data_IF_543609450736
#
_entry.id   IF_543609450736
#
_cell.length_a   1.000
_cell.length_b   1.000
_cell.length_c   1.000
_cell.angle_alpha   90.00
_cell.angle_beta   90.00
_cell.angle_gamma   90.00
#
_symmetry.space_group_name_H-M   'P 1'
#
loop_
_entity.id
_entity.type
_entity.pdbx_description
1 polymer ?
#
# COMPACT_ATOMS: atom_id res chain seq x y z
N UNK A 1 -50.08 -16.92 19.16
CA UNK A 1 -49.89 -16.30 20.83
C UNK A 1 -49.09 -14.98 20.85
N UNK A 2 -49.76 -13.88 20.91
CA UNK A 2 -48.50 -12.81 21.09
C UNK A 2 -48.41 -12.09 22.39
N UNK A 3 -47.38 -12.35 22.68
CA UNK A 3 -46.90 -11.45 23.82
C UNK A 3 -45.52 -10.27 24.05
N UNK A 4 -45.05 -9.99 24.87
CA UNK A 4 -45.03 -8.15 24.49
C UNK A 4 -44.40 -7.53 24.15
N UNK A 5 -43.97 -6.07 23.73
CA UNK A 5 -42.99 -5.45 23.33
C UNK A 5 -42.95 -4.75 25.48
N UNK A 6 -41.83 -4.58 25.97
CA UNK A 6 -41.18 -4.21 26.68
C UNK A 6 -40.66 -2.67 26.26
N UNK A 7 -41.52 -1.44 27.21
CA UNK A 7 -41.62 0.05 27.12
C UNK A 7 -40.00 0.32 27.98
N UNK A 8 -39.02 0.84 26.92
CA UNK A 8 -37.81 1.72 27.26
C UNK A 8 -38.22 3.01 28.10
N UNK A 9 -38.47 3.72 28.85
CA UNK A 9 -38.08 5.11 29.53
C UNK A 9 -36.94 5.46 28.69
N UNK A 10 -37.23 6.35 28.34
CA UNK A 10 -36.26 7.56 27.39
C UNK A 10 -36.39 8.50 28.70
N UNK A 11 -34.88 7.93 28.97
CA UNK A 11 -33.44 9.22 29.92
C UNK A 11 -33.49 10.23 28.62
N UNK A 12 -33.84 11.24 28.93
CA UNK A 12 -33.71 12.73 28.43
C UNK A 12 -32.64 12.96 28.59
N UNK A 13 -31.30 12.27 28.07
CA UNK A 13 -29.83 12.80 27.98
C UNK A 13 -30.26 14.14 27.17
N UNK A 14 -29.67 15.75 27.22
CA UNK A 14 -29.75 16.58 26.49
C UNK A 14 -28.34 16.08 25.00
N UNK A 15 -29.12 15.78 23.84
CA UNK A 15 -27.40 15.85 22.84
C UNK A 15 -26.61 16.40 23.32
N UNK A 16 -25.16 15.78 23.18
CA UNK A 16 -24.18 16.48 23.42
C UNK A 16 -24.09 18.11 22.93
N UNK A 17 -23.62 18.94 23.56
CA UNK A 17 -23.50 20.42 23.10
C UNK A 17 -22.45 20.28 22.30
N UNK A 18 -22.41 20.37 20.90
CA UNK A 18 -21.58 20.59 19.33
C UNK A 18 -20.94 21.67 19.93
N UNK A 19 -19.28 21.10 20.52
CA UNK A 19 -18.33 22.02 20.93
C UNK A 19 -18.08 23.25 20.02
N UNK A 20 -18.29 24.07 19.64
CA UNK A 20 -18.54 25.38 18.24
C UNK A 20 -17.36 25.83 17.93
N UNK A 21 -16.16 25.38 18.78
CA UNK A 21 -15.01 26.09 18.44
C UNK A 21 -14.23 25.31 17.13
N UNK A 22 -13.73 25.90 16.17
CA UNK A 22 -12.96 25.37 15.30
C UNK A 22 -12.20 24.49 15.61
N UNK A 23 -11.62 23.71 14.69
CA UNK A 23 -10.39 22.40 15.51
C UNK A 23 -9.42 23.26 14.44
N UNK A 24 -8.17 23.31 15.58
CA UNK A 24 -7.05 24.51 14.71
C UNK A 24 -6.52 23.47 14.39
N UNK A 25 -5.81 23.21 13.06
CA UNK A 25 -5.17 22.32 12.23
C UNK A 25 -3.68 22.95 11.85
N UNK A 26 -2.63 21.74 12.22
CA UNK A 26 -1.42 22.13 11.49
C UNK A 26 -1.54 22.56 10.28
N UNK A 27 -0.66 23.56 9.72
CA UNK A 27 -0.82 24.10 8.57
C UNK A 27 0.29 22.89 7.40
N UNK A 28 -0.49 22.30 7.31
CA UNK A 28 0.47 20.72 6.86
C UNK A 28 -0.67 20.28 5.15
N UNK A 29 0.15 19.91 4.64
CA UNK A 29 -0.70 19.36 3.15
C UNK A 29 -0.46 18.11 2.68
N UNK A 30 -1.33 17.00 1.86
CA UNK A 30 -1.18 15.83 1.34
C UNK A 30 0.41 15.94 0.78
N UNK A 31 0.93 16.99 -0.01
CA UNK A 31 2.02 16.74 -0.68
C UNK A 31 2.90 17.81 -0.13
N UNK A 32 3.64 17.66 0.96
CA UNK A 32 4.51 18.43 2.03
C UNK A 32 5.63 19.36 1.22
N UNK A 33 5.17 20.52 1.55
CA UNK A 33 5.92 22.22 1.55
C UNK A 33 7.23 21.31 2.41
N UNK A 34 8.69 21.21 1.68
CA UNK A 34 9.84 21.64 2.83
C UNK A 34 10.09 22.61 3.43
N UNK A 35 9.77 23.89 2.73
CA UNK A 35 10.07 24.92 3.46
C UNK A 35 9.17 25.49 4.39
N UNK A 36 7.98 24.48 5.11
CA UNK A 36 7.10 24.21 5.59
C UNK A 36 7.58 23.49 7.04
N UNK A 37 7.71 22.81 6.56
CA UNK A 37 8.94 21.61 7.21
C UNK A 37 9.33 22.22 8.50
N UNK A 38 10.46 22.63 7.34
CA UNK A 38 11.93 23.24 8.50
C UNK A 38 11.21 24.59 9.18
N UNK A 39 10.67 24.95 8.61
CA UNK A 39 9.99 26.42 9.71
C UNK A 39 9.31 25.54 11.05
N UNK A 40 8.45 24.66 10.98
CA UNK A 40 7.93 23.71 12.16
C UNK A 40 9.13 23.22 13.13
N UNK A 41 9.67 22.63 12.25
CA UNK A 41 10.94 22.13 12.82
C UNK A 41 11.91 23.38 14.10
N UNK A 42 12.13 24.20 13.52
CA UNK A 42 12.59 25.43 13.95
C UNK A 42 11.69 25.97 15.09
N UNK A 43 10.36 25.94 14.79
CA UNK A 43 9.45 26.85 16.27
C UNK A 43 9.14 25.85 17.02
N UNK A 44 9.23 24.50 16.87
CA UNK A 44 9.31 23.54 17.92
C UNK A 44 10.50 23.14 18.62
N UNK A 45 11.59 23.10 17.78
CA UNK A 45 12.84 23.74 18.74
C UNK A 45 12.70 24.80 19.48
N UNK A 46 12.26 25.88 19.65
CA UNK A 46 12.05 26.77 20.21
C UNK A 46 11.29 26.84 21.42
N UNK A 47 10.47 26.28 21.47
CA UNK A 47 9.84 25.99 22.69
C UNK A 47 10.34 24.79 23.25
N UNK A 48 11.54 24.30 23.63
CA UNK A 48 12.33 23.40 24.84
C UNK A 48 10.95 22.12 25.58
N UNK A 49 10.20 21.49 24.35
CA UNK A 49 9.16 20.43 25.06
C UNK A 49 10.43 19.50 25.44
N UNK A 50 9.78 18.84 26.53
CA UNK A 50 10.58 17.72 27.12
C UNK A 50 10.82 16.51 26.39
N UNK A 51 10.95 15.99 25.26
CA UNK A 51 11.80 15.35 24.54
C UNK A 51 12.09 14.06 24.96
N UNK A 52 12.07 12.63 24.56
CA UNK A 52 12.60 11.27 25.03
C UNK A 52 13.78 11.64 24.21
N UNK A 53 15.31 11.54 24.97
CA UNK A 53 16.57 11.18 24.19
C UNK A 53 16.62 9.79 23.89
N UNK A 54 16.25 8.91 24.16
CA UNK A 54 16.27 7.01 23.52
C UNK A 54 14.81 6.49 23.77
N UNK A 55 15.06 5.59 22.33
CA UNK A 55 14.22 4.66 22.36
C UNK A 55 13.07 4.26 23.14
N UNK A 56 11.78 4.13 22.12
CA UNK A 56 10.88 3.09 23.33
C UNK A 56 11.56 1.71 23.41
N UNK A 57 10.84 1.53 24.79
CA UNK A 57 11.36 0.13 24.81
C UNK A 57 11.33 -1.07 23.86
N UNK A 58 11.92 -2.19 23.73
CA UNK A 58 11.81 -3.02 22.48
C UNK A 58 11.96 -2.15 21.46
N UNK A 59 12.42 -1.40 20.98
CA UNK A 59 12.86 -0.77 20.15
C UNK A 59 14.09 -0.97 19.50
N UNK A 60 14.40 -1.24 18.51
CA UNK A 60 15.80 -1.78 18.13
C UNK A 60 16.79 -0.27 17.86
N UNK A 61 17.97 0.36 18.60
CA UNK A 61 18.54 1.11 18.19
C UNK A 61 19.17 1.11 16.22
N UNK A 62 19.36 -0.04 15.74
CA UNK A 62 19.46 0.16 14.73
C UNK A 62 18.97 -0.88 13.73
N UNK A 63 19.23 -0.99 12.40
CA UNK A 63 19.06 -2.46 11.74
C UNK A 63 19.78 -2.28 10.73
N UNK A 64 20.05 -3.94 10.68
CA UNK A 64 21.63 -4.19 9.93
C UNK A 64 21.18 -5.36 9.03
N UNK A 65 19.74 -5.64 9.00
CA UNK A 65 19.31 -6.31 7.73
C UNK A 65 19.70 -6.28 6.07
N UNK A 66 19.52 -6.39 5.04
CA UNK A 66 19.48 -6.24 3.62
C UNK A 66 18.54 -5.44 2.87
N UNK A 67 17.76 -5.46 4.14
CA UNK A 67 16.43 -4.15 3.75
C UNK A 67 17.21 -2.43 3.70
N UNK A 68 18.18 -2.44 4.37
CA UNK A 68 18.64 -1.07 5.24
C UNK A 68 19.92 -0.72 3.26
N UNK A 69 19.33 0.24 2.84
CA UNK A 69 19.76 0.30 1.77
C UNK A 69 19.22 1.90 1.25
N UNK A 70 19.91 2.84 0.57
CA UNK A 70 19.26 3.69 -0.08
C UNK A 70 19.25 3.44 -1.80
N UNK A 71 18.61 4.36 -1.96
CA UNK A 71 18.54 4.66 -3.85
C UNK A 71 19.85 4.57 -4.38
N UNK A 72 21.05 5.02 -3.91
CA UNK A 72 22.13 5.50 -4.43
C UNK A 72 23.39 4.12 -4.66
N UNK A 73 22.40 3.15 -3.32
CA UNK A 73 23.42 2.21 -3.11
C UNK A 73 22.82 1.09 -4.38
N UNK A 74 22.49 0.81 -5.10
CA UNK A 74 21.77 0.54 -6.59
C UNK A 74 22.73 1.10 -7.85
N UNK A 75 23.57 0.29 -8.28
CA UNK A 75 24.44 1.18 -9.79
C UNK A 75 23.75 1.37 -11.07
N UNK A 76 22.62 -0.37 -11.15
CA UNK A 76 22.29 -0.77 -12.07
C UNK A 76 20.82 -1.38 -12.16
N UNK A 77 20.09 -1.60 -12.76
CA UNK A 77 18.78 -2.07 -12.91
C UNK A 77 19.34 -3.71 -12.76
N UNK A 78 19.87 -4.55 -12.67
CA UNK A 78 20.43 -5.56 -12.82
C UNK A 78 21.05 -6.06 -11.60
N UNK A 79 20.86 -4.63 -10.55
CA UNK A 79 20.91 -4.82 -8.85
C UNK A 79 19.66 -5.54 -8.44
N UNK A 80 18.61 -5.42 -9.37
CA UNK A 80 16.81 -5.24 -8.64
C UNK A 80 16.22 -6.07 -9.74
N UNK A 81 16.40 -6.04 -11.02
CA UNK A 81 15.83 -6.83 -12.26
C UNK A 81 16.18 -7.81 -12.17
N UNK A 82 15.05 -8.76 -12.03
CA UNK A 82 15.50 -10.53 -12.01
C UNK A 82 14.66 -10.67 -13.66
N UNK A 83 16.08 -10.97 -14.84
CA UNK A 83 15.41 -11.30 -16.34
C UNK A 83 15.10 -12.83 -16.34
N UNK A 84 13.47 -12.51 -16.91
CA UNK A 84 12.72 -13.98 -17.26
C UNK A 84 13.77 -14.13 -18.53
N UNK A 85 14.13 -15.41 -18.57
CA UNK A 85 14.93 -16.19 -19.88
C UNK A 85 14.04 -16.36 -20.68
N UNK A 86 14.53 -17.04 -22.04
CA UNK A 86 13.62 -17.71 -23.30
C UNK A 86 13.01 -18.69 -22.75
N UNK A 87 13.82 -19.44 -21.51
CA UNK A 87 13.16 -21.11 -21.22
C UNK A 87 12.14 -20.50 -20.36
N UNK A 88 12.12 -19.40 -19.15
CA UNK A 88 11.14 -19.34 -18.04
C UNK A 88 10.20 -18.58 -18.49
N UNK A 89 9.74 -17.94 -19.78
CA UNK A 89 9.10 -17.33 -20.65
C UNK A 89 8.11 -18.56 -21.60
N UNK A 90 8.78 -19.57 -21.89
CA UNK A 90 8.11 -20.89 -22.36
C UNK A 90 7.79 -21.57 -21.12
N UNK A 91 8.29 -22.04 -20.02
CA UNK A 91 7.51 -22.74 -19.33
C UNK A 91 6.26 -22.10 -18.60
N UNK A 92 6.12 -20.79 -18.37
CA UNK A 92 4.95 -19.43 -17.98
C UNK A 92 4.09 -20.23 -19.13
N UNK A 93 4.45 -19.91 -20.54
CA UNK A 93 3.26 -20.32 -21.56
C UNK A 93 2.65 -21.84 -21.61
N UNK A 94 3.58 -22.19 -21.21
CA UNK A 94 3.26 -23.81 -21.14
C UNK A 94 2.60 -24.31 -20.25
N UNK A 95 2.79 -23.73 -19.00
CA UNK A 95 1.54 -23.88 -17.36
C UNK A 95 0.53 -22.98 -17.29
N UNK A 96 0.21 -21.80 -18.28
CA UNK A 96 -1.08 -21.39 -18.98
C UNK A 96 -2.00 -22.01 -19.72
N UNK A 97 -1.37 -22.69 -20.45
CA UNK A 97 -1.33 -23.41 -21.47
C UNK A 97 -2.16 -25.18 -21.26
N UNK A 98 -1.77 -25.38 -20.16
CA UNK A 98 -2.26 -26.67 -19.51
C UNK A 98 -3.49 -25.76 -18.27
N UNK A 99 -3.37 -25.09 -17.62
CA UNK A 99 -3.97 -24.47 -16.89
C UNK A 99 -5.46 -24.19 -17.41
N UNK A 100 -5.60 -23.70 -18.57
CA UNK A 100 -7.03 -23.28 -19.25
C UNK A 100 -7.35 -24.75 -19.93
N UNK A 101 -6.58 -26.14 -19.21
CA UNK A 101 -7.52 -27.53 -19.65
C UNK A 101 -8.56 -27.83 -18.75
N UNK A 102 -8.84 -27.37 -18.05
CA UNK A 102 -9.04 -27.70 -16.04
C UNK A 102 -10.58 -26.82 -15.68
N UNK A 103 -10.92 -26.55 -16.81
CA UNK A 103 -12.17 -25.81 -16.76
C UNK A 103 -12.12 -24.69 -15.16
N UNK A 104 -10.99 -24.31 -14.87
CA UNK A 104 -11.09 -22.95 -14.04
C UNK A 104 -11.02 -21.49 -13.68
N UNK A 105 -11.19 -20.95 -13.03
CA UNK A 105 -11.11 -19.49 -13.22
C UNK A 105 -9.82 -18.87 -12.45
N UNK A 106 -9.86 -17.51 -12.17
CA UNK A 106 -8.53 -16.99 -11.49
C UNK A 106 -8.53 -17.39 -10.30
N UNK A 107 -9.52 -17.45 -9.40
CA UNK A 107 -9.38 -17.61 -8.26
C UNK A 107 -8.86 -19.11 -7.95
N UNK A 108 -8.77 -20.29 -8.75
CA UNK A 108 -8.31 -21.20 -8.51
C UNK A 108 -7.00 -21.45 -8.71
N UNK A 109 -5.93 -20.56 -9.59
CA UNK A 109 -4.87 -20.26 -9.69
C UNK A 109 -3.90 -20.37 -8.60
N UNK A 110 -3.40 -21.65 -8.82
CA UNK A 110 -1.92 -21.95 -7.44
C UNK A 110 -1.22 -22.69 -7.85
N UNK A 111 -0.47 -22.88 -7.16
CA UNK A 111 1.47 -23.73 -7.59
C UNK A 111 1.34 -25.07 -8.20
N UNK A 112 0.06 -25.79 -7.90
CA UNK A 112 -0.79 -27.27 -8.28
C UNK A 112 -1.24 -27.06 -8.96
N UNK A 113 -2.03 -26.29 -10.16
CA UNK A 113 -2.14 -26.35 -11.53
C UNK A 113 -1.78 -25.15 -12.43
N UNK A 114 -0.84 -24.67 -11.56
CA UNK A 114 0.37 -23.67 -13.04
C UNK A 114 1.77 -24.42 -12.22
N UNK A 115 1.68 -25.14 -13.13
CA UNK A 115 3.31 -26.14 -12.60
C UNK A 115 4.51 -25.31 -13.19
N UNK A 116 5.44 -24.78 -12.48
CA UNK A 116 6.64 -24.18 -12.99
C UNK A 116 8.18 -24.82 -12.40
N UNK A 117 8.03 -25.89 -12.79
CA UNK A 117 9.04 -26.70 -12.25
C UNK A 117 10.69 -26.30 -12.26
N UNK A 118 10.72 -25.50 -13.63
CA UNK A 118 12.44 -24.69 -13.66
C UNK A 118 12.19 -23.27 -12.77
N UNK A 119 11.00 -22.77 -13.25
CA UNK A 119 11.41 -21.29 -12.86
C UNK A 119 10.93 -20.85 -11.31
N UNK A 120 9.73 -21.85 -10.61
CA UNK A 120 9.46 -22.18 -9.56
C UNK A 120 10.60 -21.66 -8.30
N UNK A 121 11.11 -22.53 -8.11
CA UNK A 121 12.85 -22.40 -7.49
C UNK A 121 13.33 -21.23 -7.51
N UNK A 122 13.76 -20.50 -8.52
CA UNK A 122 14.02 -18.84 -8.68
C UNK A 122 12.68 -18.09 -8.05
N UNK A 123 11.62 -18.49 -8.33
CA UNK A 123 10.95 -17.23 -8.02
C UNK A 123 10.47 -17.55 -6.47
N UNK A 124 10.54 -18.78 -5.75
CA UNK A 124 10.60 -18.64 -4.49
C UNK A 124 12.31 -17.65 -3.84
N UNK A 125 12.94 -17.84 -4.73
CA UNK A 125 14.22 -17.22 -4.16
C UNK A 125 14.04 -15.25 -4.07
N UNK A 126 13.29 -15.29 -5.39
CA UNK A 126 12.37 -13.47 -5.09
C UNK A 126 11.20 -13.80 -4.06
N UNK A 127 10.87 -14.59 -3.68
CA UNK A 127 9.65 -14.38 -2.35
C UNK A 127 10.78 -14.58 -1.03
N UNK A 128 11.96 -14.83 -0.81
CA UNK A 128 12.50 -14.63 0.35
C UNK A 128 13.40 -12.79 -0.26
N UNK A 129 13.79 -13.00 -1.12
CA UNK A 129 14.32 -11.21 -1.44
C UNK A 129 13.37 -10.81 -0.68
N UNK A 130 12.14 -10.58 -1.31
CA UNK A 130 10.87 -9.44 -1.10
C UNK A 130 10.43 -9.62 0.74
N UNK A 131 10.96 -10.97 1.41
CA UNK A 131 10.10 -11.22 2.70
C UNK A 131 11.46 -10.91 3.86
N UNK A 132 12.71 -11.28 3.02
CA UNK A 132 13.77 -11.53 4.32
C UNK A 132 15.46 -10.70 3.70
N UNK A 133 15.02 -10.41 2.81
CA UNK A 133 15.81 -9.82 1.70
C UNK A 133 15.94 -8.38 1.36
N UNK A 134 16.20 -7.53 0.36
CA UNK A 134 16.29 -5.90 0.15
C UNK A 134 14.50 -5.70 0.27
N UNK A 135 13.71 -6.50 -0.03
CA UNK A 135 12.36 -6.38 0.08
C UNK A 135 11.54 -5.53 -1.10
N UNK A 136 11.83 -5.55 -2.33
CA UNK A 136 11.41 -5.80 -3.68
C UNK A 136 11.87 -5.90 -5.02
N UNK A 137 11.47 -6.74 -6.09
CA UNK A 137 12.10 -7.05 -7.45
C UNK A 137 11.43 -6.32 -8.08
N UNK A 138 11.78 -6.05 -9.71
CA UNK A 138 11.14 -6.37 -10.93
C UNK A 138 11.35 -7.41 -11.91
N UNK A 139 10.64 -8.15 -11.94
CA UNK A 139 10.65 -9.59 -12.35
C UNK A 139 10.27 -8.73 -14.33
N UNK A 140 11.16 -9.42 -15.50
CA UNK A 140 11.10 -8.59 -16.20
C UNK A 140 11.06 -9.58 -17.83
N UNK A 141 10.84 -9.51 -18.94
CA UNK A 141 10.35 -10.24 -19.87
C UNK A 141 9.54 -10.64 -20.43
N UNK A 142 8.00 -10.16 -19.70
CA UNK A 142 7.09 -10.80 -20.66
C UNK A 142 6.86 -9.95 -21.49
N UNK A 143 5.63 -9.87 -22.25
CA UNK A 143 5.34 -9.17 -23.62
C UNK A 143 3.79 -9.89 -23.23
N UNK A 144 2.98 -8.38 -22.91
CA UNK A 144 2.15 -8.41 -22.56
C UNK A 144 0.86 -8.39 -23.80
N UNK A 145 1.35 -8.06 -24.50
CA UNK A 145 0.82 -7.88 -26.51
C UNK A 145 0.40 -8.92 -27.16
N UNK A 146 1.22 -10.20 -26.51
CA UNK A 146 1.08 -11.38 -26.73
C UNK A 146 -0.33 -12.52 -26.05
N UNK A 147 -0.72 -11.55 -25.46
CA UNK A 147 -1.96 -12.30 -24.30
C UNK A 147 -2.92 -11.32 -24.16
N UNK A 148 -4.24 -12.24 -24.18
CA UNK A 148 -5.53 -11.91 -24.29
C UNK A 148 -5.73 -11.56 -22.77
N UNK A 149 -6.44 -10.47 -22.23
CA UNK A 149 -6.56 -9.47 -21.06
C UNK A 149 -6.87 -11.03 -20.11
N UNK A 150 -7.33 -11.82 -20.24
CA UNK A 150 -7.81 -13.31 -19.53
C UNK A 150 -6.39 -13.81 -19.29
N UNK A 151 -5.69 -13.93 -20.28
CA UNK A 151 -3.90 -14.71 -20.18
C UNK A 151 -3.20 -13.61 -19.37
N UNK A 152 -3.03 -12.51 -19.76
CA UNK A 152 -2.37 -11.90 -18.70
C UNK A 152 -2.66 -12.12 -17.29
N UNK A 153 -3.57 -12.10 -17.22
CA UNK A 153 -4.24 -12.34 -15.37
C UNK A 153 -4.12 -13.51 -14.96
N UNK A 154 -4.35 -14.54 -15.53
CA UNK A 154 -3.89 -15.87 -15.33
C UNK A 154 -2.35 -16.07 -15.44
N UNK A 155 -1.57 -15.74 -16.39
CA UNK A 155 -0.19 -15.87 -16.21
C UNK A 155 0.52 -15.11 -14.89
N UNK A 156 0.22 -13.96 -14.35
CA UNK A 156 0.67 -13.16 -13.38
C UNK A 156 -0.07 -13.72 -11.89
N UNK A 157 -1.12 -14.27 -11.96
CA UNK A 157 -1.85 -15.11 -10.68
C UNK A 157 -0.39 -16.24 -10.52
N UNK A 158 -0.14 -17.01 -11.48
CA UNK A 158 0.31 -18.10 -12.13
C UNK A 158 1.78 -17.76 -11.54
N UNK A 159 2.55 -16.84 -11.89
CA UNK A 159 3.76 -16.30 -11.40
C UNK A 159 3.62 -16.12 -10.16
N UNK A 160 3.13 -15.01 -9.96
CA UNK A 160 2.95 -14.75 -8.19
C UNK A 160 2.51 -15.41 -6.87
N UNK A 161 1.84 -16.75 -7.60
CA UNK A 161 1.66 -17.55 -6.47
C UNK A 161 2.95 -18.27 -6.02
N UNK A 162 4.19 -18.21 -6.59
CA UNK A 162 5.36 -18.75 -5.91
C UNK A 162 5.90 -17.81 -5.17
N UNK A 163 5.54 -16.69 -5.04
CA UNK A 163 5.91 -14.82 -4.03
C UNK A 163 5.31 -15.33 -2.79
N UNK A 164 3.96 -15.14 -3.50
CA UNK A 164 3.16 -15.00 -2.42
C UNK A 164 1.92 -15.43 -2.52
N UNK A 165 1.11 -16.55 -2.09
CA UNK A 165 0.03 -17.13 -2.64
C UNK A 165 -1.49 -16.66 -2.45
N UNK A 166 -1.32 -15.79 -1.64
CA UNK A 166 -2.93 -15.74 -1.36
C UNK A 166 -3.18 -14.19 -1.34
N UNK A 167 -4.46 -14.25 -1.68
CA UNK A 167 -4.44 -13.41 -3.15
C UNK A 167 -5.73 -12.42 -1.65
N UNK A 168 -5.37 -10.35 -1.75
CA UNK A 168 -6.10 -10.65 -0.87
C UNK A 168 -7.11 -9.48 -1.66
N UNK A 169 -8.15 -8.99 -1.48
CA UNK A 169 -9.88 -8.20 -1.40
C UNK A 169 -9.37 -6.89 -1.51
N UNK A 170 -9.40 -6.28 -2.47
CA UNK A 170 -8.77 -4.84 -2.76
C UNK A 170 -10.04 -3.94 -2.32
N UNK A 171 -11.53 -4.09 -2.88
CA UNK A 171 -12.63 -3.22 -2.62
C UNK A 171 -13.63 -3.68 -1.91
N UNK A 172 -14.61 -3.47 -1.65
CA UNK A 172 -15.30 -3.77 -0.58
C UNK A 172 -16.59 -4.87 -1.58
N UNK A 173 -16.37 -3.95 -2.92
CA UNK A 173 -17.48 -4.92 -3.78
C UNK A 173 -17.14 -6.12 -4.54
N UNK A 174 -15.83 -6.85 -3.57
CA UNK A 174 -15.39 -8.42 -4.27
C UNK A 174 -14.22 -8.19 -5.03
N UNK A 175 -13.50 -7.18 -5.41
CA UNK A 175 -12.66 -7.23 -6.15
C UNK A 175 -11.05 -7.23 -6.01
N UNK A 176 -10.74 -8.46 -6.44
CA UNK A 176 -9.30 -8.95 -6.21
C UNK A 176 -8.14 -8.38 -7.04
N UNK A 177 -8.57 -7.96 -8.32
CA UNK A 177 -7.70 -7.46 -9.13
C UNK A 177 -8.10 -5.70 -9.73
N UNK A 178 -7.09 -4.80 -9.51
CA UNK A 178 -7.61 -3.36 -9.87
C UNK A 178 -6.68 -3.09 -11.55
N UNK A 179 -7.39 -2.70 -12.36
CA UNK A 179 -6.57 -1.77 -13.39
C UNK A 179 -6.43 -0.04 -12.43
N UNK A 180 -5.02 0.32 -12.57
CA UNK A 180 -4.36 1.31 -12.56
C UNK A 180 -4.35 1.75 -13.67
N UNK A 181 -4.95 3.09 -13.72
CA UNK A 181 -4.72 3.99 -15.25
C UNK A 181 -5.18 5.20 -14.69
N UNK A 182 -4.88 6.54 -16.08
CA UNK A 182 -5.85 7.51 -15.75
C UNK A 182 -7.03 7.32 -16.93
N UNK A 183 -8.12 7.63 -15.90
CA UNK A 183 -9.44 7.45 -16.57
C UNK A 183 -10.36 8.69 -16.74
N UNK A 184 -9.72 9.41 -15.95
CA UNK A 184 -10.41 10.79 -15.03
C UNK A 184 -9.29 12.27 -15.49
N UNK A 185 -9.44 13.09 -16.13
CA UNK A 185 -8.79 14.31 -15.98
C UNK A 185 -8.67 15.30 -14.66
N UNK A 186 -8.20 16.13 -14.73
CA UNK A 186 -8.63 16.52 -13.27
C UNK A 186 -9.50 18.02 -13.50
N UNK A 187 -9.40 18.33 -14.61
CA UNK A 187 -10.97 19.32 -15.06
C UNK A 187 -12.06 18.64 -14.49
N UNK A 188 -12.75 17.19 -14.56
CA UNK A 188 -13.33 16.41 -14.12
C UNK A 188 -14.24 16.86 -12.27
N UNK A 189 -13.45 17.36 -11.94
CA UNK A 189 -13.82 17.53 -10.38
C UNK A 189 -14.76 18.48 -10.47
N UNK A 190 -14.77 19.70 -11.27
CA UNK A 190 -16.32 20.39 -11.45
C UNK A 190 -17.36 19.60 -11.50
N UNK A 191 -17.33 18.59 -12.38
CA UNK A 191 -19.16 18.16 -12.98
C UNK A 191 -19.24 16.49 -11.51
N UNK A 192 -18.20 16.42 -10.91
CA UNK A 192 -18.58 15.51 -9.80
C UNK A 192 -18.28 15.69 -8.63
N UNK A 193 -17.83 16.82 -8.10
CA UNK A 193 -18.03 16.81 -6.82
C UNK A 193 -16.72 16.56 -5.81
N UNK A 194 -16.55 15.64 -6.44
CA UNK A 194 -14.82 14.80 -5.66
C UNK A 194 -13.91 14.14 -6.88
N UNK A 195 -12.31 14.46 -6.72
CA UNK A 195 -11.79 13.62 -7.11
C UNK A 195 -11.74 12.46 -7.19
N UNK A 196 -12.01 11.27 -8.37
CA UNK A 196 -11.03 10.01 -8.35
C UNK A 196 -9.75 10.12 -7.67
N UNK A 197 -9.88 9.15 -7.00
CA UNK A 197 -8.30 8.68 -6.19
C UNK A 197 -7.64 8.36 -6.86
N UNK A 198 -6.15 8.92 -6.00
CA UNK A 198 -4.60 8.93 -7.14
C UNK A 198 -4.34 7.69 -8.23
N UNK A 199 -5.19 6.31 -8.17
CA UNK A 199 -4.84 5.26 -8.92
C UNK A 199 -5.26 5.86 -10.24
N UNK A 200 -6.49 6.31 -10.36
CA UNK A 200 -7.50 6.94 -11.66
C UNK A 200 -6.67 8.03 -12.19
N UNK A 201 -5.57 8.86 -11.64
CA UNK A 201 -5.88 9.95 -12.37
C UNK A 201 -4.08 10.10 -12.93
N UNK A 202 -3.48 11.31 -13.35
CA UNK A 202 -2.04 10.88 -13.55
C UNK A 202 -1.28 12.25 -12.83
N UNK A 203 -1.42 12.86 -12.12
CA UNK A 203 -1.00 13.78 -10.85
C UNK A 203 0.10 12.92 -9.68
N UNK A 204 0.77 13.49 -9.35
CA UNK A 204 1.78 12.40 -8.52
C UNK A 204 1.34 11.77 -7.28
N UNK A 205 1.55 10.46 -6.99
CA UNK A 205 0.91 10.29 -5.94
C UNK A 205 2.40 9.93 -4.87
N UNK A 206 1.91 10.61 -3.66
CA UNK A 206 3.35 11.02 -2.49
C UNK A 206 3.71 9.53 -1.59
N UNK A 207 5.08 9.44 -1.29
CA UNK A 207 4.99 8.36 -0.44
C UNK A 207 3.77 7.55 0.30
N UNK A 208 3.66 6.39 0.39
CA UNK A 208 2.92 5.80 1.05
C UNK A 208 2.92 4.31 1.30
N UNK A 209 2.03 3.36 2.11
CA UNK A 209 2.17 2.27 1.78
C UNK A 209 0.51 1.93 1.47
N UNK A 210 -0.03 0.68 0.81
CA UNK A 210 -1.45 0.26 0.97
C UNK A 210 -1.36 -0.70 1.90
N UNK A 211 -2.89 -1.16 2.56
CA UNK A 211 -2.97 -2.12 3.60
C UNK A 211 -2.81 -3.61 3.04
N UNK A 212 -1.80 -4.08 2.14
CA UNK A 212 -1.53 -5.38 2.09
C UNK A 212 -0.09 -5.70 2.56
N UNK A 213 0.06 -7.26 2.83
CA UNK A 213 1.61 -7.50 2.90
C UNK A 213 2.58 -7.34 1.97
N UNK A 214 2.24 -7.85 0.31
CA UNK A 214 3.13 -7.55 -0.35
C UNK A 214 2.11 -7.07 -1.89
N UNK A 215 2.85 -6.00 -2.19
CA UNK A 215 2.20 -5.19 -3.49
C UNK A 215 2.66 -5.66 -4.58
N UNK A 216 2.23 -6.31 -5.60
CA UNK A 216 2.26 -6.23 -6.96
C UNK A 216 1.76 -5.66 -8.28
N UNK A 217 2.41 -4.92 -8.88
CA UNK A 217 1.78 -4.15 -10.12
C UNK A 217 2.79 -4.64 -11.30
N UNK A 218 1.76 -5.54 -12.39
CA UNK A 218 2.10 -5.79 -13.70
C UNK A 218 2.25 -4.66 -14.86
N UNK A 219 2.94 -4.40 -15.71
CA UNK A 219 2.82 -3.35 -16.43
C UNK A 219 2.49 -3.60 -17.72
N UNK A 220 1.48 -3.49 -18.08
CA UNK A 220 0.68 -3.39 -19.42
C UNK A 220 1.24 -2.46 -20.30
N UNK A 221 0.98 -1.06 -19.67
CA UNK A 221 1.34 -0.43 -20.57
C UNK A 221 2.07 0.81 -19.63
N UNK A 222 3.08 1.69 -20.60
CA UNK A 222 3.73 2.61 -20.04
C UNK A 222 3.35 4.11 -20.11
N UNK A 223 3.21 5.28 -19.43
CA UNK A 223 2.94 6.47 -19.83
C UNK A 223 3.86 7.21 -21.33
N UNK A 224 4.18 8.05 -21.45
CA UNK A 224 4.72 8.83 -22.79
C UNK A 224 5.79 9.42 -22.03
N UNK A 225 5.67 9.87 -20.86
CA UNK A 225 6.37 10.62 -20.24
C UNK A 225 6.20 10.54 -18.59
N UNK A 226 7.36 10.65 -17.97
CA UNK A 226 6.88 10.11 -16.19
C UNK A 226 6.54 8.87 -15.44
N UNK A 227 5.21 8.98 -14.86
CA UNK A 227 5.07 7.53 -13.96
C UNK A 227 5.89 6.90 -13.55
N UNK A 228 7.26 7.70 -13.43
CA UNK A 228 8.39 6.62 -12.45
C UNK A 228 7.91 6.21 -11.53
N UNK A 229 8.16 4.76 -10.93
CA UNK A 229 8.27 4.12 -9.89
C UNK A 229 9.11 4.37 -8.00
N UNK A 230 8.63 4.99 -7.44
CA UNK A 230 9.74 4.92 -6.41
C UNK A 230 9.15 4.02 -5.25
N UNK A 231 10.57 3.64 -4.84
CA UNK A 231 10.53 2.90 -3.83
C UNK A 231 11.16 3.50 -2.51
N UNK A 232 11.27 3.65 -1.39
CA UNK A 232 12.26 4.27 -0.36
C UNK A 232 12.18 2.61 1.19
N UNK A 233 13.45 2.37 1.42
CA UNK A 233 13.36 1.62 2.77
C UNK A 233 12.91 1.76 4.15
N UNK A 234 11.82 1.51 4.22
CA UNK A 234 11.61 1.40 5.23
C UNK A 234 12.53 1.58 6.74
N UNK A 235 13.38 0.61 6.39
CA UNK A 235 14.72 0.46 7.57
C UNK A 235 15.37 1.73 7.37
N UNK A 236 15.64 2.15 6.36
CA UNK A 236 16.93 3.29 6.64
C UNK A 236 15.85 4.59 6.63
N UNK A 237 14.45 4.48 6.48
CA UNK A 237 14.16 5.53 6.87
C UNK A 237 14.06 5.72 8.63
N UNK A 238 13.93 4.25 9.28
CA UNK A 238 13.55 4.13 10.58
C UNK A 238 14.87 4.40 10.93
N UNK A 239 16.29 3.75 10.48
CA UNK A 239 18.03 4.02 11.26
C UNK A 239 18.31 5.65 10.81
N UNK A 240 17.39 6.61 10.73
CA UNK A 240 17.79 8.07 9.95
C UNK A 240 16.74 8.58 11.47
N UNK A 241 15.65 8.02 11.26
CA UNK A 241 14.86 8.69 12.68
C UNK A 241 15.57 8.49 13.66
N UNK A 242 15.96 7.09 14.40
CA UNK A 242 16.25 7.05 15.46
C UNK A 242 17.64 7.20 16.02
N UNK A 243 18.58 7.42 15.23
CA UNK A 243 19.93 8.18 15.03
C UNK A 243 19.67 9.55 15.18
N UNK A 244 18.81 10.40 14.64
CA UNK A 244 18.61 11.81 14.61
C UNK A 244 17.72 12.47 15.68
N UNK A 245 16.39 11.32 15.62
CA UNK A 245 15.40 11.49 16.51
C UNK A 245 14.84 10.47 17.09
N UNK A 246 15.05 9.78 18.29
CA UNK A 246 14.28 8.81 18.71
C UNK A 246 13.30 9.43 19.24
N UNK A 247 12.97 10.56 19.94
CA UNK A 247 11.46 10.63 20.21
C UNK A 247 10.68 10.78 19.28
N UNK A 248 10.64 10.80 17.83
CA UNK A 248 10.02 11.37 16.82
C UNK A 248 9.35 9.49 16.54
N UNK A 249 10.15 8.71 17.08
CA UNK A 249 10.09 6.98 17.11
C UNK A 249 9.06 6.78 18.10
N UNK A 250 8.83 7.43 19.45
CA UNK A 250 7.81 7.70 20.58
C UNK A 250 6.68 7.97 19.63
N UNK A 251 6.83 9.40 18.68
CA UNK A 251 5.49 9.92 17.91
C UNK A 251 4.59 8.89 16.96
N UNK A 252 5.86 8.23 16.38
CA UNK A 252 5.26 7.64 15.06
C UNK A 252 4.66 6.06 15.61
N UNK A 253 5.15 5.61 16.76
CA UNK A 253 4.26 4.21 17.38
C UNK A 253 3.27 4.47 18.58
N UNK A 254 2.87 5.79 18.75
CA UNK A 254 1.60 5.76 19.19
C UNK A 254 0.40 5.56 18.37
N UNK A 255 -0.63 5.30 19.16
CA UNK A 255 -1.82 4.77 18.61
C UNK A 255 -2.74 6.25 18.44
N UNK A 256 -2.45 7.05 18.42
CA UNK A 256 -3.51 8.48 18.48
C UNK A 256 -3.47 9.14 16.97
N UNK A 257 -2.90 8.74 16.25
CA UNK A 257 -2.67 9.29 14.71
C UNK A 257 -5.14 8.95 13.81
N UNK A 258 -5.24 10.30 13.96
CA UNK A 258 -6.53 10.59 13.49
C UNK A 258 -6.69 10.13 11.79
N UNK A 259 -7.17 8.70 11.32
CA UNK A 259 -7.45 8.22 10.60
C UNK A 259 -8.70 8.56 9.77
N UNK A 260 -8.88 9.70 8.87
CA UNK A 260 -9.81 9.96 8.40
C UNK A 260 -10.70 8.90 7.40
N UNK A 261 -11.61 8.49 7.37
CA UNK A 261 -12.46 7.01 6.72
C UNK A 261 -12.91 7.93 5.39
N UNK A 262 -13.23 9.22 4.92
CA UNK A 262 -14.15 9.65 4.37
C UNK A 262 -15.28 9.51 4.19
N UNK A 263 -15.83 8.33 4.60
CA UNK A 263 -17.43 7.83 4.27
C UNK A 263 -17.57 7.85 6.13
N UNK A 264 -18.92 8.37 6.02
CA UNK A 264 -20.23 7.88 7.21
C UNK A 264 -19.50 9.28 8.32
N UNK A 265 -18.79 10.00 8.00
CA UNK A 265 -18.18 11.01 9.22
C UNK A 265 -17.60 10.02 10.26
N UNK A 266 -16.78 9.11 9.95
CA UNK A 266 -15.79 8.31 10.92
C UNK A 266 -14.38 8.36 10.61
N UNK A 267 -13.51 8.75 11.89
CA UNK A 267 -11.99 8.05 11.76
C UNK A 267 -12.12 7.43 13.11
N UNK A 268 -10.30 6.31 12.75
CA UNK A 268 -10.20 5.89 13.58
C UNK A 268 -8.50 6.09 13.83
N UNK A 269 -7.59 5.57 14.92
CA UNK A 269 -6.90 5.82 15.44
C UNK A 269 -5.78 4.54 15.48
N UNK A 270 -4.56 4.68 14.88
CA UNK A 270 -3.65 3.63 14.64
C UNK A 270 -2.10 4.45 14.72
N UNK A 271 -1.07 3.60 15.27
CA UNK A 271 0.25 3.70 14.46
C UNK A 271 0.61 3.77 13.48
N UNK A 272 1.60 4.66 12.83
CA UNK A 272 2.77 4.74 11.60
C UNK A 272 3.68 3.73 11.44
N UNK A 273 4.10 3.43 12.75
CA UNK A 273 5.38 2.79 12.71
C UNK A 273 4.97 1.24 13.69
N UNK A 274 5.20 0.46 13.10
CA UNK A 274 5.12 -0.82 13.85
C UNK A 274 6.38 -1.91 13.88
N UNK A 275 6.53 -2.69 14.82
CA UNK A 275 7.60 -3.41 15.39
C UNK A 275 7.11 -4.93 14.77
N UNK A 276 7.50 -5.21 13.81
CA UNK A 276 7.47 -6.68 13.05
C UNK A 276 8.01 -7.72 13.54
N UNK A 277 7.66 -8.96 13.64
CA UNK A 277 7.79 -10.47 13.97
C UNK A 277 7.40 -11.25 12.88
N UNK A 278 8.30 -12.22 12.73
CA UNK A 278 8.32 -13.28 11.53
C UNK A 278 6.83 -14.36 12.36
N UNK A 279 6.57 -14.82 11.23
CA UNK A 279 5.34 -16.12 11.74
C UNK A 279 5.55 -17.39 12.44
N UNK A 280 7.04 -17.49 12.19
CA UNK A 280 7.81 -18.89 13.17
C UNK A 280 8.31 -18.50 14.88
N UNK A 281 8.13 -17.18 14.75
CA UNK A 281 8.52 -16.81 16.39
C UNK A 281 10.03 -16.63 16.13
N UNK A 282 11.04 -17.17 15.74
CA UNK A 282 12.61 -17.15 15.53
C UNK A 282 12.80 -15.85 15.50
N UNK A 283 13.84 -15.54 16.32
CA UNK A 283 14.09 -14.40 16.75
C UNK A 283 15.00 -13.74 15.94
N UNK A 284 16.38 -14.64 15.40
CA UNK A 284 16.90 -14.67 13.82
C UNK A 284 15.74 -14.31 12.80
N UNK A 285 14.98 -14.55 12.45
CA UNK A 285 14.02 -13.83 11.35
C UNK A 285 12.79 -12.60 12.06
N UNK A 286 13.31 -12.07 12.80
CA UNK A 286 12.56 -10.62 13.24
C UNK A 286 12.84 -9.78 12.35
N UNK A 287 11.54 -9.02 11.87
CA UNK A 287 11.49 -8.40 10.80
C UNK A 287 11.96 -7.07 11.48
N UNK A 288 11.75 -6.58 12.20
CA UNK A 288 11.69 -5.18 13.07
C UNK A 288 10.85 -4.53 12.93
N UNK A 289 11.50 -3.01 12.53
CA UNK A 289 10.43 -1.85 12.61
C UNK A 289 10.04 -1.60 10.94
N UNK A 290 8.91 -1.47 10.95
CA UNK A 290 8.20 -1.05 9.53
C UNK A 290 6.89 0.17 9.77
N UNK A 291 6.77 0.29 8.10
CA UNK A 291 5.85 1.43 8.48
C UNK A 291 4.10 1.07 7.41
N UNK A 292 3.06 1.59 8.21
CA UNK A 292 1.59 1.79 7.94
C UNK A 292 1.00 3.10 7.48
N UNK A 293 1.92 3.51 6.49
CA UNK A 293 1.71 5.01 6.44
C UNK A 293 1.41 6.01 4.83
N UNK A 294 0.43 6.39 5.38
CA UNK A 294 -0.24 7.43 4.28
C UNK A 294 -0.45 8.83 4.86
N UNK A 295 -0.74 9.96 3.80
CA UNK A 295 -0.85 11.30 4.52
C UNK A 295 -1.99 11.47 4.07
N UNK A 296 -2.78 11.10 3.28
CA UNK A 296 -4.17 11.86 2.98
C UNK A 296 -5.40 11.52 3.56
N UNK A 297 -5.43 10.43 4.51
CA UNK A 297 -6.14 10.35 5.74
C UNK A 297 -5.93 11.56 6.89
N UNK A 298 -4.52 11.93 6.69
CA UNK A 298 -4.25 12.73 7.85
C UNK A 298 -3.81 13.76 7.81
N UNK A 299 -3.82 14.27 6.31
CA UNK A 299 -3.69 15.58 6.15
C UNK A 299 -5.18 16.21 5.07
N UNK A 300 -5.77 15.36 4.74
CA UNK A 300 -6.92 15.44 3.53
C UNK A 300 -6.20 16.21 2.51
N UNK A 301 -6.57 16.55 1.76
CA UNK A 301 -6.47 17.27 0.26
C UNK A 301 -7.76 18.20 -0.13
N UNK A 302 -7.34 19.45 -1.39
CA UNK A 302 -8.10 20.39 -1.81
C UNK A 302 -9.35 19.68 -2.40
N UNK A 303 -8.83 18.06 -3.28
CA UNK A 303 -9.86 17.78 -3.55
C UNK A 303 -10.65 16.48 -2.74
N UNK A 304 -10.43 16.26 -1.26
CA UNK A 304 -10.87 15.07 -0.71
C UNK A 304 -10.39 16.33 1.17
N UNK A 305 -11.13 17.13 1.38
CA UNK A 305 -10.80 17.64 2.37
C UNK A 305 -11.04 16.84 4.08
N UNK A 306 -10.45 16.97 5.07
CA UNK A 306 -10.71 16.35 6.10
C UNK A 306 -11.89 16.65 6.63
N UNK A 307 -12.98 15.55 6.70
CA UNK A 307 -14.24 15.87 7.79
C UNK A 307 -14.08 16.62 8.82
N UNK A 308 -15.08 17.72 9.06
CA UNK A 308 -14.92 18.78 10.20
C UNK A 308 -14.75 17.54 11.26
N UNK A 309 -15.25 16.58 12.12
CA UNK A 309 -15.48 15.91 13.33
C UNK A 309 -13.74 15.35 13.37
N UNK A 310 -13.29 15.02 12.37
CA UNK A 310 -11.69 14.35 12.63
C UNK A 310 -10.85 15.00 13.42
N UNK A 311 -10.12 14.71 14.97
CA UNK A 311 -9.26 15.46 15.45
C UNK A 311 -8.18 15.79 14.61
N UNK A 312 -7.85 17.01 15.00
CA UNK A 312 -6.73 18.21 14.81
C UNK A 312 -5.44 16.74 14.98
N UNK A 313 -4.29 17.07 14.28
CA UNK A 313 -3.17 16.26 14.33
C UNK A 313 -2.47 17.10 15.31
N UNK A 314 -1.56 16.81 16.00
CA UNK A 314 -0.39 17.27 16.82
C UNK A 314 0.91 18.31 15.98
N UNK A 315 1.49 19.39 15.72
CA UNK A 315 2.40 19.69 15.45
C UNK A 315 3.36 19.01 15.62
N UNK A 316 3.51 18.27 16.76
CA UNK A 316 4.98 17.11 16.61
C UNK A 316 4.38 15.84 15.46
N UNK A 317 2.87 15.55 16.00
CA UNK A 317 2.77 14.47 14.81
C UNK A 317 2.94 14.97 13.28
N UNK A 318 2.61 15.67 13.15
CA UNK A 318 2.85 16.86 11.51
C UNK A 318 4.07 16.68 11.37
N UNK A 319 5.23 17.56 12.32
CA UNK A 319 6.63 17.33 12.05
C UNK A 319 6.97 16.01 11.76
N UNK A 320 6.25 14.89 12.74
CA UNK A 320 6.84 13.44 12.53
C UNK A 320 6.41 13.12 10.94
N UNK A 321 5.24 13.15 10.42
CA UNK A 321 4.52 12.82 9.13
C UNK A 321 5.78 13.33 8.05
N UNK A 322 6.14 14.93 8.03
CA UNK A 322 7.10 15.15 7.27
C UNK A 322 8.09 14.75 7.10
N UNK A 323 8.78 14.76 8.51
CA UNK A 323 10.01 14.04 8.33
C UNK A 323 10.32 12.12 7.97
N UNK A 324 9.41 11.49 7.90
CA UNK A 324 9.29 10.03 6.42
C UNK A 324 9.25 10.11 5.77
N UNK A 325 8.06 11.61 5.29
CA UNK A 325 8.36 11.95 4.06
C UNK A 325 9.37 12.33 3.15
N UNK A 326 9.89 13.16 3.88
CA UNK A 326 11.46 13.85 3.49
C UNK A 326 12.90 13.00 3.24
N UNK A 327 12.65 12.37 4.22
CA UNK A 327 13.39 11.35 4.61
C UNK A 327 13.24 9.71 3.37
N UNK A 328 12.23 9.50 3.00
CA UNK A 328 11.53 8.85 1.93
C UNK A 328 12.26 9.16 0.86
N UNK A 329 12.06 10.70 0.13
CA UNK A 329 12.00 11.10 -0.88
C UNK A 329 13.68 10.87 -1.01
N UNK A 330 14.21 11.37 -0.49
CA UNK A 330 16.09 11.63 -0.41
C UNK A 330 16.50 10.44 -0.50
N UNK A 331 15.68 9.00 0.09
CA UNK A 331 16.84 7.53 0.19
C UNK A 331 16.31 7.02 -1.15
N UNK A 332 14.93 7.71 -1.93
CA UNK A 332 14.34 6.62 -2.85
C UNK A 332 14.98 6.42 -4.03
N UNK A 333 14.66 4.92 -4.40
CA UNK A 333 15.34 4.58 -5.70
C UNK A 333 14.12 4.93 -6.60
N UNK A 334 14.40 5.32 -7.94
CA UNK A 334 13.71 5.93 -8.73
C UNK A 334 13.41 4.33 -9.53
N UNK A 335 12.18 3.92 -10.30
CA UNK A 335 12.10 2.63 -10.79
C UNK A 335 11.97 2.88 -12.30
N UNK A 336 12.10 3.03 -13.60
CA UNK A 336 11.48 3.28 -14.67
C UNK A 336 10.91 1.71 -15.32
N UNK A 337 9.87 1.38 -15.48
CA UNK A 337 8.99 -0.04 -15.32
C UNK A 337 8.83 0.30 -16.83
N UNK A 338 9.23 -0.96 -17.42
CA UNK A 338 9.31 -1.31 -19.04
C UNK A 338 7.90 -2.14 -18.94
N UNK A 339 7.01 -1.98 -20.22
CA UNK A 339 5.76 -2.75 -20.55
C UNK A 339 6.41 -4.41 -20.26
N UNK A 340 5.64 -4.82 -19.43
CA UNK A 340 6.01 -6.44 -19.22
C UNK A 340 6.45 -6.63 -17.96
N UNK A 341 6.86 -5.46 -17.33
CA UNK A 341 7.78 -5.64 -15.66
C UNK A 341 6.37 -5.90 -14.67
N UNK A 342 6.98 -6.74 -14.05
CA UNK A 342 6.46 -7.32 -12.53
C UNK A 342 7.03 -6.57 -11.46
N UNK A 343 6.56 -5.22 -10.77
CA UNK A 343 7.10 -4.58 -9.62
C UNK A 343 6.27 -5.17 -8.40
N UNK A 344 7.38 -6.07 -7.62
CA UNK A 344 6.63 -6.77 -6.23
C UNK A 344 7.50 -6.43 -4.90
N UNK A 345 6.71 -5.90 -3.84
CA UNK A 345 7.87 -5.72 -2.85
C UNK A 345 6.83 -5.79 -1.44
N UNK A 346 7.81 -5.82 -0.75
CA UNK A 346 6.57 -6.09 0.99
C UNK A 346 6.57 -4.46 1.45
N UNK A 347 5.26 -4.61 1.11
CA UNK A 347 4.52 -2.96 1.49
C UNK A 347 4.87 -2.48 3.01
N UNK A 348 5.23 -3.41 3.99
CA UNK A 348 6.00 -3.07 5.19
C UNK A 348 7.32 -2.36 5.11
N UNK A 349 7.81 -2.96 4.64
CA UNK A 349 9.42 -3.07 3.85
C UNK A 349 9.16 -1.53 3.02
N UNK A 350 8.39 -1.05 2.58
CA UNK A 350 8.65 -0.46 1.32
C UNK A 350 7.32 0.96 1.70
N UNK A 351 7.69 2.39 1.77
CA UNK A 351 7.11 3.09 1.59
C UNK A 351 7.20 3.55 -0.33
N UNK A 352 6.28 3.51 -1.38
CA UNK A 352 6.49 3.54 -2.35
C UNK A 352 5.95 5.25 -3.16
N UNK A 353 5.80 5.48 -4.14
CA UNK A 353 5.22 7.03 -4.69
C UNK A 353 5.18 7.11 -6.04
N UNK A 354 4.59 7.57 -6.63
CA UNK A 354 4.58 7.85 -8.03
C UNK A 354 4.67 8.98 -8.61
N UNK A 355 5.40 9.89 -9.57
CA UNK A 355 5.93 11.09 -10.36
C UNK A 355 4.34 11.17 -11.09
N UNK A 356 4.03 12.56 -11.42
CA UNK A 356 2.80 13.00 -12.38
C UNK A 356 4.07 12.40 -13.72
N UNK A 357 2.21 11.79 -14.80
CA UNK A 357 2.34 11.26 -16.06
C UNK A 357 1.31 12.37 -16.90
N UNK A 358 2.05 11.78 -18.57
CA UNK A 358 1.75 11.66 -19.66
C UNK A 358 1.34 11.15 -20.31
N UNK A 359 0.24 10.66 -20.58
CA UNK A 359 -0.87 9.76 -21.87
C UNK A 359 -0.72 10.27 -23.44
N UNK A 360 0.10 9.32 -24.36
CA UNK A 360 -0.38 9.50 -25.79
C UNK A 360 -0.85 8.15 -26.43
N UNK A 361 -1.72 8.53 -27.15
CA UNK A 361 -2.87 7.64 -27.63
C UNK A 361 -2.33 6.03 -27.33
N UNK A 362 -3.24 4.84 -27.44
CA UNK A 362 -3.28 4.13 -27.08
C UNK A 362 -1.81 3.27 -27.06
N UNK A 363 -0.80 3.20 -27.46
CA UNK A 363 0.26 2.86 -27.28
C UNK A 363 1.56 3.24 -25.88
N UNK A 364 0.87 4.41 -25.47
CA UNK A 364 1.84 5.13 -24.43
C UNK A 364 0.76 5.66 -23.58
N UNK A 365 0.15 4.85 -23.04
CA UNK A 365 -0.97 4.43 -21.71
C UNK A 365 -0.49 3.74 -21.02
N UNK A 366 -0.28 4.68 -19.56
CA UNK A 366 -0.03 4.13 -18.41
C UNK A 366 -1.23 3.25 -17.81
N UNK A 367 -0.91 1.65 -17.68
CA UNK A 367 -1.57 0.85 -17.34
C UNK A 367 -1.23 -0.37 -16.66
N UNK A 368 -1.69 -0.59 -15.36
CA UNK A 368 -1.08 -1.65 -14.45
C UNK A 368 -2.21 -2.49 -14.05
N UNK A 369 -2.20 -3.52 -13.51
CA UNK A 369 -2.66 -4.53 -13.13
C UNK A 369 -2.29 -4.08 -11.58
N UNK A 370 -3.11 -4.50 -10.71
CA UNK A 370 -2.13 -4.55 -8.90
C UNK A 370 -3.21 -5.72 -8.64
N UNK A 371 -2.02 -6.37 -7.71
CA UNK A 371 -2.41 -7.20 -6.79
C UNK A 371 -1.93 -7.06 -5.37
N UNK A 372 -2.80 -7.17 -4.34
CA UNK A 372 -2.71 -7.63 -2.88
C UNK A 372 -2.10 -9.06 -2.58
N UNK A 373 -0.96 -9.36 -1.98
CA UNK A 373 -0.97 -10.60 -2.07
C UNK A 373 -0.15 -10.79 -0.35
N UNK A 374 -0.24 -12.27 -0.07
CA UNK A 374 0.00 -12.56 1.25
C UNK A 374 0.89 -13.97 1.30
N UNK A 375 1.97 -14.17 1.85
CA UNK A 375 2.55 -15.48 1.81
C UNK A 375 2.86 -15.82 3.55
N UNK A 376 1.81 -16.68 3.44
CA UNK A 376 1.25 -17.61 4.94
C UNK A 376 2.97 -17.69 5.64
N UNK A 377 3.32 -18.25 5.02
CA UNK A 377 4.78 -18.66 5.44
C UNK A 377 5.83 -17.35 6.01
N UNK A 378 5.85 -16.41 5.10
CA UNK A 378 6.74 -15.48 5.65
C UNK A 378 6.24 -14.19 5.76
N UNK A 379 4.77 -14.13 6.10
CA UNK A 379 4.18 -12.64 6.56
C UNK A 379 5.16 -12.02 7.57
N UNK A 380 4.20 -10.61 8.14
CA UNK A 380 5.35 -9.89 8.91
C UNK A 380 3.60 -9.87 9.66
N UNK A 381 4.14 -10.02 11.51
CA UNK A 381 3.29 -10.03 12.29
C UNK A 381 3.46 -8.84 13.47
N UNK A 382 2.75 -8.44 13.86
CA UNK A 382 2.84 -7.39 14.90
C UNK A 382 2.13 -7.33 15.86
N UNK A 383 2.32 -7.02 17.42
CA UNK A 383 1.19 -7.45 18.37
C UNK A 383 0.06 -6.08 17.96
N UNK A 384 -0.54 -5.87 17.17
CA UNK A 384 -1.48 -5.03 16.78
C UNK A 384 -2.37 -5.57 16.32
N UNK A 385 -3.40 -5.56 17.32
CA UNK A 385 -5.02 -6.18 16.89
C UNK A 385 -5.50 -5.18 15.61
N UNK A 386 -5.31 -3.97 15.39
CA UNK A 386 -5.67 -3.39 14.86
C UNK A 386 -5.36 -3.60 13.17
N UNK A 387 -3.90 -3.97 13.14
CA UNK A 387 -3.45 -4.13 11.65
C UNK A 387 -3.53 -6.01 11.39
N UNK A 388 -3.59 -6.40 12.77
CA UNK A 388 -4.37 -7.68 12.31
C UNK A 388 -5.68 -7.75 12.04
N UNK A 389 -6.59 -7.15 12.34
CA UNK A 389 -7.41 -6.90 12.11
C UNK A 389 -7.84 -6.75 10.17
N UNK A 390 -6.80 -5.49 10.37
CA UNK A 390 -7.14 -5.55 8.39
C UNK A 390 -6.63 -6.26 7.46
N UNK A 391 -5.26 -6.83 7.91
CA UNK A 391 -4.99 -8.05 7.28
C UNK A 391 -5.75 -9.66 7.37
N UNK A 392 -6.66 -9.63 8.51
CA UNK A 392 -8.22 -10.52 8.26
C UNK A 392 -8.84 -10.10 7.18
N UNK A 393 -9.48 -8.93 7.39
CA UNK A 393 -10.45 -8.15 6.17
C UNK A 393 -9.64 -8.40 4.75
N UNK A 394 -8.71 -8.15 4.02
CA UNK A 394 -8.27 -8.12 2.98
C UNK A 394 -8.07 -9.84 2.78
N UNK A 395 -7.53 -10.61 3.51
CA UNK A 395 -7.13 -12.23 3.51
C UNK A 395 -8.17 -12.93 3.38
N UNK A 396 -8.69 -13.08 4.39
CA UNK A 396 -9.50 -13.99 5.54
C UNK A 396 -11.22 -13.46 4.69
N UNK A 397 -11.33 -12.58 3.85
CA UNK A 397 -12.72 -11.92 3.38
C UNK A 397 -13.57 -13.42 3.47
N UNK A 398 -13.78 -14.24 3.27
CA UNK A 398 -14.31 -15.02 3.07
C UNK A 398 -14.89 -15.84 4.50
N UNK A 399 -13.97 -15.55 5.65
CA UNK A 399 -15.09 -15.56 6.76
C UNK A 399 -15.76 -14.96 7.35
N UNK A 400 -15.71 -13.97 7.02
CA UNK A 400 -17.02 -12.64 7.15
C UNK A 400 -18.49 -13.04 6.14
N UNK A 401 -19.50 -13.31 6.60
CA UNK A 401 -20.81 -13.76 5.67
C UNK A 401 -20.99 -12.67 4.77
N UNK A 402 -20.92 -11.68 5.10
CA UNK A 402 -21.68 -10.63 4.28
C UNK A 402 -20.49 -10.10 2.92
N UNK A 403 -19.09 -10.65 3.15
CA UNK A 403 -18.19 -10.62 2.27
C UNK A 403 -18.74 -11.95 1.22
N UNK A 404 -18.63 -13.11 2.01
CA UNK A 404 -18.87 -14.72 1.18
C UNK A 404 -20.03 -14.02 0.03
N UNK A 405 -21.11 -13.28 0.47
CA UNK A 405 -22.15 -12.84 -0.51
C UNK A 405 -21.91 -11.80 -1.54
N UNK A 406 -21.16 -11.34 -1.84
CA UNK A 406 -20.57 -10.44 -2.74
C UNK A 406 -19.81 -11.04 -3.63
N UNK A 407 -18.98 -12.07 -3.12
CA UNK A 407 -18.16 -13.04 -3.68
C UNK A 407 -16.70 -12.16 -4.36
N UNK A 408 -15.70 -12.90 -5.07
CA UNK A 408 -14.65 -12.62 -5.46
C UNK A 408 -15.36 -11.96 -7.05
N UNK A 409 -14.82 -10.66 -7.52
CA UNK A 409 -14.80 -10.49 -8.57
C UNK A 409 -13.09 -9.88 -9.40
N UNK A 410 -13.03 -10.92 -10.84
CA UNK A 410 -12.11 -10.90 -11.13
C UNK A 410 -12.41 -9.78 -12.66
N UNK A 411 -12.12 -8.30 -12.45
CA UNK A 411 -12.30 -7.56 -13.55
C UNK A 411 -11.46 -7.81 -15.08
N UNK A 412 -11.92 -9.17 -15.53
CA UNK A 412 -10.91 -9.42 -16.87
C UNK A 412 -11.21 -8.27 -17.70
N UNK A 413 -12.28 -7.81 -18.36
CA UNK A 413 -12.05 -7.23 -19.27
C UNK A 413 -12.31 -5.54 -18.58
N UNK A 414 -11.35 -4.44 -18.50
CA UNK A 414 -11.41 -3.27 -18.17
C UNK A 414 -12.91 -2.29 -17.49
N UNK A 415 -13.20 -2.98 -16.18
CA UNK A 415 -14.43 -1.79 -15.64
C UNK A 415 -14.23 -0.75 -15.52
N UNK A 416 -14.83 0.23 -16.18
CA UNK A 416 -14.82 1.84 -16.37
C UNK A 416 -14.88 2.50 -14.69
N UNK A 417 -13.94 2.94 -13.99
CA UNK A 417 -14.08 3.61 -12.81
C UNK A 417 -15.00 4.49 -12.37
N UNK A 418 -15.34 4.87 -13.01
CA UNK A 418 -17.43 5.47 -12.94
C UNK A 418 -18.10 4.88 -12.22
N UNK A 419 -17.75 3.65 -12.45
CA UNK A 419 -18.99 2.27 -12.07
C UNK A 419 -18.39 2.13 -10.73
N UNK A 420 -17.43 2.76 -10.02
CA UNK A 420 -16.42 2.08 -8.97
C UNK A 420 -16.93 2.79 -8.06
N UNK A 421 -17.17 4.43 -8.25
CA UNK A 421 -17.39 5.76 -7.24
C UNK A 421 -18.29 5.16 -5.86
N UNK A 422 -19.31 4.03 -6.12
CA UNK A 422 -19.85 4.54 -5.13
C UNK A 422 -19.70 3.24 -4.37
N UNK A 423 -18.46 1.97 -4.26
CA UNK A 423 -18.15 1.42 -3.60
C UNK A 423 -16.69 1.48 -3.04
N UNK A 424 -16.34 2.62 -2.95
CA UNK A 424 -14.90 2.62 -3.00
C UNK A 424 -14.42 2.52 -1.08
N UNK A 425 -13.73 2.23 -0.95
CA UNK A 425 -12.94 2.85 0.48
C UNK A 425 -12.14 3.61 0.11
N UNK A 426 -12.14 4.79 0.38
CA UNK A 426 -11.13 5.98 -0.08
C UNK A 426 -9.84 5.95 0.80
N UNK A 427 -9.73 4.40 1.34
CA UNK A 427 -8.50 4.03 1.48
C UNK A 427 -7.17 3.59 0.57
N UNK A 428 -6.42 5.10 -0.17
CA UNK A 428 -4.82 4.23 0.37
C UNK A 428 -4.28 4.66 1.73
N UNK A 429 -4.61 3.85 2.46
CA UNK A 429 -4.33 3.70 3.75
C UNK A 429 -4.91 4.98 5.17
#
# INVERSE_FOLDING_TARGET
MACPLQSTRACNMAPPQKDTNPIVRPEIDWIPSYKVFKERVQRLAALNLNRPTTLPAGWPAKITSERVWSGSDFKSEDDYVVKLSQEDILEIESALGFFKTLDLGPDDVSKNNFPLLNLGPKLEEVSDIIHNGRGFVVLRGLNPDKYSSTDNILLYLGVTSYIAETRGMQDFDGRMILHIQAVRKESDVAQHGSMPNSPYVNRAQPFHTDLCDVLSLYALGVAKYGGESFLASSATIYNEIARLRPDVIHVLARDDWPFDEFYKNQYHMRPLLYNFSSVDGRKEHEHGPGFQFSRRPLTGAHFSPHHPLVPAMSEVQAEALDMVYFLAKEHALAIQLQKGDMQIFNNFAMLHARSSFVDEGEHHKRHMLRLWLRNEQKMWRSDSEGLDKVGREVYEWDKEEWRREVGTKWDIEQSPPELRVDFKRASCA
#
